data_IF_298648517503
#
_entry.id   IF_298648517503
#
_cell.length_a   1.000
_cell.length_b   1.000
_cell.length_c   1.000
_cell.angle_alpha   90.00
_cell.angle_beta   90.00
_cell.angle_gamma   90.00
#
_symmetry.space_group_name_H-M   'P 1'
#
loop_
_entity.id
_entity.type
_entity.pdbx_description
1 polymer ?
#
# COMPACT_ATOMS: atom_id res chain seq x y z
N UNK A 1 15.26 61.21 19.19
CA UNK A 1 14.43 60.61 18.65
C UNK A 1 14.47 59.79 16.83
N UNK A 2 14.20 58.76 16.64
CA UNK A 2 14.38 58.43 15.49
C UNK A 2 15.62 57.20 15.30
N UNK A 3 15.85 56.21 15.27
CA UNK A 3 15.53 55.16 14.33
C UNK A 3 15.42 53.61 14.80
N UNK A 4 14.37 52.89 14.32
CA UNK A 4 14.55 51.56 14.07
C UNK A 4 14.80 50.21 14.40
N UNK A 5 13.71 50.15 15.78
CA UNK A 5 13.82 48.54 15.02
C UNK A 5 13.99 47.76 13.82
N UNK A 6 14.58 46.95 13.56
CA UNK A 6 15.04 46.71 12.51
C UNK A 6 16.13 45.47 12.58
N UNK A 7 15.88 44.25 12.91
CA UNK A 7 17.08 42.97 13.78
C UNK A 7 16.34 41.70 13.79
N UNK A 8 15.41 41.60 13.38
CA UNK A 8 14.62 40.22 13.37
C UNK A 8 14.11 39.77 12.61
N UNK A 9 14.55 39.78 11.24
CA UNK A 9 13.85 39.19 9.93
C UNK A 9 14.56 38.27 9.03
N UNK A 10 15.22 37.22 9.35
CA UNK A 10 15.54 35.82 8.36
C UNK A 10 15.63 34.61 9.11
N UNK A 11 14.49 33.61 9.38
CA UNK A 11 14.70 32.72 10.05
C UNK A 11 13.44 32.09 8.81
N UNK A 12 13.08 32.08 7.85
CA UNK A 12 11.94 31.94 6.46
C UNK A 12 12.29 31.65 5.57
N UNK A 13 13.29 30.89 5.12
CA UNK A 13 13.84 30.54 3.33
C UNK A 13 14.85 29.49 3.78
N UNK A 14 14.16 28.73 4.35
CA UNK A 14 14.18 26.92 4.09
C UNK A 14 12.72 26.44 3.77
N UNK A 15 13.08 27.22 1.92
CA UNK A 15 11.69 25.92 1.37
C UNK A 15 11.96 24.46 1.62
N UNK A 16 11.72 24.05 2.52
CA UNK A 16 11.99 22.43 3.10
C UNK A 16 10.83 21.41 1.70
N UNK A 17 11.97 21.46 1.09
CA UNK A 17 11.52 20.57 -0.64
C UNK A 17 10.47 19.50 0.34
N UNK A 18 9.54 19.42 1.23
CA UNK A 18 8.48 18.55 1.56
C UNK A 18 8.20 18.14 0.43
N UNK A 19 8.65 16.72 0.03
CA UNK A 19 8.23 15.94 -0.96
C UNK A 19 6.74 15.23 -0.11
N UNK A 20 5.70 15.43 -1.04
CA UNK A 20 4.78 15.26 -0.60
C UNK A 20 4.47 13.54 -0.57
N UNK A 21 4.94 13.00 -0.01
CA UNK A 21 5.02 10.94 0.74
C UNK A 21 3.12 11.40 0.78
N UNK A 22 2.46 10.39 -0.21
CA UNK A 22 1.18 9.74 -0.09
C UNK A 22 1.23 8.34 0.59
N UNK A 23 0.54 8.02 1.44
CA UNK A 23 0.94 7.09 2.30
C UNK A 23 -1.29 6.64 2.19
N UNK A 24 -1.31 5.34 2.11
CA UNK A 24 -2.24 4.18 1.67
C UNK A 24 -2.00 3.04 1.89
N UNK A 25 -3.35 2.19 1.45
CA UNK A 25 -3.32 0.74 1.80
C UNK A 25 -4.81 0.63 0.12
N UNK A 26 -4.20 -0.60 -0.18
CA UNK A 26 -4.80 -0.84 -1.52
C UNK A 26 -5.95 -2.35 -1.38
N UNK A 27 -7.02 -1.82 -1.58
CA UNK A 27 -7.95 -3.81 -1.71
C UNK A 27 -7.85 -4.21 -2.98
N UNK A 28 -7.39 -5.38 -3.11
CA UNK A 28 -7.71 -6.02 -4.36
C UNK A 28 -8.63 -7.25 -4.32
N UNK A 29 -9.50 -7.30 -5.21
CA UNK A 29 -10.74 -8.43 -5.32
C UNK A 29 -9.96 -9.11 -6.14
N UNK A 30 -9.85 -10.74 -6.09
CA UNK A 30 -9.72 -11.59 -6.89
C UNK A 30 -10.73 -12.91 -7.16
N UNK A 31 -10.63 -13.38 -8.17
CA UNK A 31 -11.98 -14.44 -8.53
C UNK A 31 -11.34 -15.45 -9.17
N UNK A 32 -11.71 -16.96 -8.59
CA UNK A 32 -11.10 -18.11 -8.82
C UNK A 32 -12.68 -18.48 -9.29
N UNK A 33 -12.07 -19.47 -10.52
CA UNK A 33 -12.91 -20.50 -11.05
C UNK A 33 -12.57 -21.68 -10.85
N UNK A 34 -13.47 -22.48 -10.53
CA UNK A 34 -13.51 -24.16 -9.97
C UNK A 34 -14.67 -24.61 -11.11
N UNK A 35 -14.11 -26.23 -11.03
CA UNK A 35 -15.39 -26.86 -11.33
C UNK A 35 -16.40 -27.24 -10.69
N UNK A 36 -16.27 -26.92 -9.56
CA UNK A 36 -17.77 -26.92 -8.47
C UNK A 36 -18.07 -25.94 -7.52
N UNK A 37 -17.36 -25.42 -7.57
CA UNK A 37 -17.65 -24.17 -6.87
C UNK A 37 -16.60 -22.89 -6.76
N UNK A 38 -16.92 -21.84 -7.58
CA UNK A 38 -16.22 -20.54 -8.27
C UNK A 38 -16.43 -20.05 -6.90
N UNK A 39 -15.40 -18.79 -6.17
CA UNK A 39 -15.64 -18.05 -5.29
C UNK A 39 -14.75 -16.93 -5.52
N UNK A 40 -14.78 -15.15 -5.14
CA UNK A 40 -14.44 -14.51 -4.75
C UNK A 40 -14.00 -13.98 -3.40
N UNK A 41 -12.64 -13.60 -3.23
CA UNK A 41 -12.20 -12.90 -2.47
C UNK A 41 -11.30 -12.18 -2.50
N UNK A 42 -11.15 -11.35 -1.33
CA UNK A 42 -10.55 -9.86 -0.88
C UNK A 42 -9.07 -10.05 -0.43
N UNK A 43 -7.96 -9.63 -0.55
CA UNK A 43 -6.76 -9.09 -0.09
C UNK A 43 -6.56 -7.59 -0.10
N UNK A 44 -6.26 -7.22 1.77
CA UNK A 44 -5.82 -5.46 1.89
C UNK A 44 -4.57 -5.74 2.06
N UNK A 45 -3.78 -4.68 1.22
CA UNK A 45 -2.12 -4.36 1.55
C UNK A 45 -2.01 -3.97 3.17
N UNK A 46 -0.48 -4.00 3.23
CA UNK A 46 0.04 -3.67 4.11
C UNK A 46 -0.21 -1.90 3.78
N UNK A 47 0.26 -0.86 4.64
CA UNK A 47 0.52 0.41 4.40
C UNK A 47 1.80 0.37 3.63
N UNK A 48 1.30 1.40 2.65
CA UNK A 48 2.72 2.12 1.67
C UNK A 48 2.95 3.61 1.67
N UNK A 49 4.01 3.91 1.10
CA UNK A 49 3.93 5.40 0.97
C UNK A 49 4.21 5.22 -0.65
N UNK A 50 4.09 6.31 -1.08
CA UNK A 50 4.60 6.75 -2.62
C UNK A 50 4.94 8.45 -2.47
N UNK A 51 5.98 8.24 -3.36
CA UNK A 51 6.43 9.27 -4.18
C UNK A 51 5.52 10.04 -5.34
N UNK A 52 5.44 11.27 -5.65
CA UNK A 52 4.93 11.74 -6.89
C UNK A 52 5.57 10.94 -8.21
N UNK A 53 6.88 11.36 -8.46
CA UNK A 53 7.83 10.78 -9.37
C UNK A 53 7.92 9.02 -9.38
N UNK A 54 7.40 8.10 -8.32
CA UNK A 54 7.72 6.88 -8.50
C UNK A 54 6.42 6.32 -9.23
N UNK A 55 7.46 5.47 -10.22
CA UNK A 55 6.98 5.20 -11.81
C UNK A 55 6.49 3.62 -11.46
N UNK A 56 6.98 2.70 -10.04
CA UNK A 56 6.80 1.86 -9.91
C UNK A 56 5.98 1.84 -8.41
N UNK A 57 5.23 0.73 -7.94
CA UNK A 57 4.88 0.93 -6.29
C UNK A 57 4.87 -0.39 -6.14
N UNK A 58 5.64 -1.00 -5.05
CA UNK A 58 5.55 -2.66 -4.27
C UNK A 58 4.55 -2.45 -3.66
N UNK A 59 3.87 -3.14 -3.65
CA UNK A 59 2.19 -3.90 -2.98
C UNK A 59 2.46 -4.76 -2.38
N UNK A 60 2.13 -5.18 -0.94
CA UNK A 60 2.54 -6.52 -0.23
C UNK A 60 1.10 -6.50 0.66
N UNK A 61 0.74 -7.88 0.04
CA UNK A 61 -0.88 -8.39 1.01
C UNK A 61 -0.08 -9.81 1.87
N UNK A 62 -0.50 -9.30 2.81
CA UNK A 62 -0.89 -10.92 4.28
C UNK A 62 -1.15 -11.77 4.01
N UNK A 63 -1.15 -13.03 3.66
CA UNK A 63 -1.65 -14.12 3.01
C UNK A 63 -3.15 -14.45 4.18
N UNK A 64 -2.45 -14.49 5.77
CA UNK A 64 -3.46 -14.94 6.71
C UNK A 64 -4.64 -14.00 6.73
N UNK A 65 -4.56 -12.61 6.37
CA UNK A 65 -5.32 -11.83 6.27
C UNK A 65 -6.69 -11.60 4.51
N UNK A 66 -6.08 -12.60 4.02
CA UNK A 66 -6.98 -12.94 2.85
C UNK A 66 -8.22 -13.47 3.67
N UNK A 67 -9.47 -12.88 2.52
CA UNK A 67 -10.64 -13.28 2.96
C UNK A 67 -12.07 -13.42 1.89
N UNK A 68 -12.12 -15.27 1.47
CA UNK A 68 -13.41 -15.36 0.65
C UNK A 68 -14.28 -15.88 1.33
N UNK A 69 -14.53 -15.07 2.47
CA UNK A 69 -15.80 -14.96 3.11
C UNK A 69 -16.65 -16.57 3.76
N UNK A 70 -15.44 -17.63 3.68
CA UNK A 70 -15.31 -18.81 4.27
C UNK A 70 -14.82 -19.34 4.93
N UNK A 71 -14.65 -18.86 6.04
CA UNK A 71 -13.20 -19.38 7.24
C UNK A 71 -12.24 -20.41 6.84
N UNK A 72 -13.25 -21.90 6.82
CA UNK A 72 -12.77 -22.92 5.99
C UNK A 72 -12.21 -23.09 4.67
N UNK A 73 -12.19 -22.06 3.87
CA UNK A 73 -11.19 -22.17 2.67
C UNK A 73 -10.59 -20.70 2.89
N UNK A 74 -10.13 -19.92 4.03
CA UNK A 74 -9.23 -18.79 4.01
C UNK A 74 -8.26 -19.72 4.81
N UNK A 75 -8.19 -20.67 5.32
CA UNK A 75 -7.51 -21.57 6.03
C UNK A 75 -6.66 -22.36 5.09
N UNK A 76 -7.52 -23.07 4.25
CA UNK A 76 -7.00 -23.67 3.39
C UNK A 76 -6.05 -23.18 2.06
N UNK A 77 -6.71 -22.01 1.82
CA UNK A 77 -6.11 -20.98 1.15
C UNK A 77 -4.35 -20.52 1.81
N UNK A 78 -4.81 -20.47 3.10
CA UNK A 78 -3.04 -20.22 4.41
C UNK A 78 -2.00 -21.44 3.47
N UNK A 79 -2.59 -22.64 4.16
CA UNK A 79 -2.03 -23.70 3.66
C UNK A 79 -1.51 -24.03 2.21
N UNK A 80 -2.60 -24.09 1.21
CA UNK A 80 -1.74 -23.92 -0.21
C UNK A 80 -0.66 -23.22 -0.95
N UNK A 81 -0.69 -21.78 -0.21
CA UNK A 81 0.19 -20.88 -0.56
C UNK A 81 1.34 -20.64 1.09
N UNK A 82 1.84 -21.58 1.51
CA UNK A 82 2.35 -22.24 2.20
C UNK A 82 2.86 -21.15 3.07
N UNK A 83 1.86 -20.48 3.95
CA UNK A 83 1.75 -19.03 4.42
C UNK A 83 2.90 -18.64 5.50
N UNK A 84 2.85 -19.82 6.44
CA UNK A 84 3.88 -19.81 7.22
C UNK A 84 5.40 -19.63 7.06
N UNK A 85 5.75 -20.37 5.97
CA UNK A 85 6.79 -20.27 5.50
C UNK A 85 7.49 -19.12 4.16
N UNK A 86 6.05 -18.53 3.52
CA UNK A 86 5.81 -17.51 2.54
C UNK A 86 4.88 -16.83 3.41
N UNK A 87 4.95 -15.38 3.81
CA UNK A 87 3.83 -15.02 4.54
C UNK A 87 3.01 -14.28 3.62
N UNK A 88 3.50 -13.79 2.73
CA UNK A 88 3.02 -12.60 2.27
C UNK A 88 3.25 -12.50 0.41
N UNK A 89 2.78 -12.11 -0.15
CA UNK A 89 2.60 -11.97 -1.59
C UNK A 89 2.71 -10.43 -2.16
N UNK A 90 3.92 -10.44 -2.49
CA UNK A 90 4.34 -8.85 -3.61
C UNK A 90 3.94 -8.95 -5.08
N UNK A 91 3.33 -7.53 -5.52
CA UNK A 91 3.09 -7.24 -6.55
C UNK A 91 4.03 -5.74 -6.72
N UNK A 92 4.55 -5.57 -8.13
CA UNK A 92 4.63 -4.01 -8.32
C UNK A 92 3.55 -3.51 -9.22
N UNK A 93 2.73 -2.63 -9.04
CA UNK A 93 1.98 -2.15 -9.69
C UNK A 93 2.57 -0.83 -10.33
N UNK A 94 2.46 -0.63 -12.11
CA UNK A 94 3.35 0.88 -12.79
C UNK A 94 1.96 1.45 -12.75
N UNK A 95 2.96 3.17 -13.00
CA UNK A 95 1.33 3.90 -13.72
C UNK A 95 1.11 2.97 -14.82
N UNK A 96 -0.51 2.80 -14.83
CA UNK A 96 -0.66 3.01 -16.48
C UNK A 96 -0.42 3.68 -17.06
N UNK A 97 -0.06 4.00 -18.34
CA UNK A 97 0.10 5.05 -19.37
C UNK A 97 -1.20 5.20 -19.64
N UNK A 98 -1.92 6.28 -19.55
CA UNK A 98 -3.47 6.91 -19.83
C UNK A 98 -3.30 7.93 -21.62
#
# INVERSE_FOLDING_TARGET
>A
MKRLTLGLLIILTLPGLAQARMAGSVSAEFKVKATVDSFTGTALSEPFTVETDDKLVTVTFDIMKMETGKKKRDVEMQHMFHADEFPMITGIASQAAI
#
